data_IF_824576590986
#
_entry.id   IF_824576590986
#
_cell.length_a   1.000
_cell.length_b   1.000
_cell.length_c   1.000
_cell.angle_alpha   90.00
_cell.angle_beta   90.00
_cell.angle_gamma   90.00
#
_symmetry.space_group_name_H-M   'P 1'
#
loop_
_entity.id
_entity.type
_entity.pdbx_description
1 polymer ?
#
# COMPACT_ATOMS: atom_id res chain seq x y z
N UNK A 1 5.41 -3.30 -12.33
CA UNK A 1 4.58 -1.85 -12.42
C UNK A 1 5.01 -1.44 -10.51
N UNK A 2 4.67 -0.13 -11.26
CA UNK A 2 4.76 0.81 -9.64
C UNK A 2 3.44 0.54 -8.96
N UNK A 3 3.68 0.48 -7.21
CA UNK A 3 2.47 0.53 -6.05
C UNK A 3 1.59 1.15 -6.56
N UNK A 4 0.30 1.14 -6.07
CA UNK A 4 -0.80 1.86 -6.23
C UNK A 4 -1.31 1.81 -4.68
N UNK A 5 -0.22 2.22 -4.16
CA UNK A 5 -0.46 2.92 -2.51
C UNK A 5 -0.63 4.55 -2.75
N UNK A 6 -1.67 4.86 -1.96
CA UNK A 6 -1.85 6.18 -2.14
C UNK A 6 -1.89 7.36 -1.08
N UNK A 7 -1.82 7.01 -0.23
CA UNK A 7 -1.39 7.45 1.57
C UNK A 7 -1.87 6.21 2.63
N UNK A 8 -1.31 7.18 3.84
CA UNK A 8 -1.66 6.26 5.25
C UNK A 8 -2.54 6.97 5.78
N UNK A 9 -4.00 6.39 6.11
CA UNK A 9 -4.94 7.44 6.71
C UNK A 9 -5.22 6.61 8.52
N UNK A 10 -5.56 7.54 9.39
CA UNK A 10 -5.40 6.90 10.25
C UNK A 10 -6.97 5.89 10.78
N UNK A 11 -6.59 4.62 11.36
CA UNK A 11 -7.51 3.90 11.93
C UNK A 11 -8.62 4.25 12.57
N UNK A 12 -8.90 5.60 13.12
CA UNK A 12 -10.34 5.77 13.88
C UNK A 12 -10.66 6.55 12.94
N UNK A 13 -12.07 6.23 13.09
CA UNK A 13 -13.05 7.03 12.27
C UNK A 13 -13.49 8.55 12.45
N UNK A 14 -13.12 8.56 13.34
CA UNK A 14 -13.30 10.39 14.61
C UNK A 14 -12.37 10.75 13.65
N UNK A 15 -11.00 10.25 13.49
CA UNK A 15 -10.46 10.98 12.97
C UNK A 15 -9.88 11.16 11.41
N UNK A 16 -10.10 10.21 10.77
CA UNK A 16 -9.39 9.67 9.50
C UNK A 16 -8.29 10.94 8.68
N UNK A 17 -7.37 10.86 9.73
CA UNK A 17 -6.08 12.30 8.71
C UNK A 17 -5.48 11.45 8.02
N UNK A 18 -4.96 12.04 6.85
CA UNK A 18 -4.24 11.61 5.90
C UNK A 18 -2.92 11.81 6.21
N UNK A 19 -2.19 10.97 5.83
CA UNK A 19 -0.36 11.30 5.92
C UNK A 19 0.47 10.69 4.73
N UNK A 20 1.42 11.42 4.42
CA UNK A 20 2.04 10.96 3.47
C UNK A 20 2.70 9.84 3.53
N UNK A 21 2.55 8.67 2.77
CA UNK A 21 3.32 7.40 2.60
C UNK A 21 4.69 7.36 2.41
N UNK A 22 4.92 8.15 1.55
CA UNK A 22 6.64 8.52 1.34
C UNK A 22 7.65 8.57 1.95
N UNK A 23 7.19 9.26 3.56
CA UNK A 23 7.44 9.11 4.52
C UNK A 23 7.72 8.53 5.62
N UNK A 24 8.80 8.12 6.51
CA UNK A 24 8.50 7.68 7.91
C UNK A 24 7.22 8.41 8.39
N UNK A 25 6.20 7.36 9.15
CA UNK A 25 5.34 7.31 9.90
C UNK A 25 4.86 6.35 10.73
N UNK A 26 5.32 6.89 12.23
CA UNK A 26 4.70 5.89 13.20
C UNK A 26 3.14 6.07 13.12
N UNK A 27 2.71 6.93 14.26
CA UNK A 27 1.50 7.07 14.67
C UNK A 27 0.89 8.14 14.02
N UNK A 28 -0.63 8.48 13.89
CA UNK A 28 -1.32 9.73 13.61
C UNK A 28 -0.94 10.77 14.53
N UNK A 29 -0.63 12.00 13.77
CA UNK A 29 -0.19 13.21 14.48
C UNK A 29 -1.12 13.69 15.32
N UNK A 30 -2.53 13.53 14.70
CA UNK A 30 -3.15 14.08 15.55
C UNK A 30 -4.27 13.25 16.55
N UNK A 31 -4.06 11.99 16.15
CA UNK A 31 -4.85 11.16 17.92
C UNK A 31 -3.97 10.06 18.07
N UNK A 32 -2.26 10.12 17.90
CA UNK A 32 -1.95 8.60 18.94
C UNK A 32 -2.39 7.52 18.11
N UNK A 33 -3.17 7.39 17.41
CA UNK A 33 -3.16 6.02 16.52
C UNK A 33 -3.09 5.55 15.59
N UNK A 34 -3.05 3.83 15.27
CA UNK A 34 -1.77 3.09 13.97
C UNK A 34 -2.81 3.99 12.79
N UNK A 35 -1.97 4.08 11.76
CA UNK A 35 -2.23 4.36 10.24
C UNK A 35 -2.14 3.18 9.64
N UNK A 36 -3.43 3.02 8.82
CA UNK A 36 -3.25 1.89 7.67
C UNK A 36 -2.96 2.66 6.25
N UNK A 37 -2.54 1.81 5.54
CA UNK A 37 -2.11 1.97 3.81
C UNK A 37 -3.74 1.83 3.53
N UNK A 38 -3.36 3.02 2.24
CA UNK A 38 -4.41 3.03 1.68
C UNK A 38 -3.81 2.75 0.12
N UNK A 39 -4.67 2.23 -0.46
CA UNK A 39 -4.53 2.01 -2.28
C UNK A 39 -5.79 2.18 -3.21
N UNK A 40 -5.26 2.54 -4.22
CA UNK A 40 -6.17 2.38 -5.39
C UNK A 40 -6.37 1.34 -6.15
N UNK A 41 -7.42 0.40 -5.14
CA UNK A 41 -7.10 -1.02 -5.91
C UNK A 41 -8.20 -1.46 -7.42
N UNK A 42 -8.75 -0.37 -7.63
CA UNK A 42 -9.52 -0.40 -9.15
C UNK A 42 -8.36 -0.20 -9.87
N UNK A 43 -7.69 0.73 -9.90
CA UNK A 43 -6.25 0.40 -10.38
C UNK A 43 -5.63 -1.03 -10.46
N UNK A 44 -4.85 -1.29 -9.26
CA UNK A 44 -4.47 -2.68 -8.73
C UNK A 44 -5.05 -3.48 -10.07
N UNK A 45 -6.91 -3.95 -9.64
CA UNK A 45 -7.10 -5.04 -10.18
C UNK A 45 -6.92 -5.11 -11.62
N UNK A 46 -6.57 -4.11 -12.49
CA UNK A 46 -6.14 -4.09 -13.63
C UNK A 46 -4.89 -5.00 -13.94
N UNK A 47 -3.65 -5.32 -12.95
CA UNK A 47 -2.93 -6.01 -13.79
C UNK A 47 -2.27 -7.10 -12.80
N UNK A 48 -3.19 -6.94 -11.05
CA UNK A 48 -3.02 -7.79 -10.22
C UNK A 48 -4.21 -9.13 -10.77
N UNK A 49 -3.87 -9.77 -11.87
CA UNK A 49 -4.66 -11.00 -11.78
C UNK A 49 -4.56 -12.46 -11.82
N UNK A 50 -5.02 -13.08 -11.66
CA UNK A 50 -4.78 -14.86 -11.31
C UNK A 50 -3.76 -15.12 -12.42
N UNK A 51 -4.35 -14.91 -13.89
CA UNK A 51 -3.88 -14.66 -15.23
C UNK A 51 -2.12 -14.33 -15.30
N UNK A 52 -1.37 -13.00 -14.54
CA UNK A 52 -0.51 -12.31 -14.34
C UNK A 52 0.04 -13.07 -13.33
N UNK A 53 -0.35 -13.32 -11.97
CA UNK A 53 0.36 -13.77 -11.19
C UNK A 53 1.05 -15.43 -11.55
N UNK A 54 0.40 -15.85 -12.27
CA UNK A 54 0.81 -17.49 -12.70
C UNK A 54 2.12 -17.07 -13.40
N UNK A 55 2.64 -16.69 -14.02
CA UNK A 55 4.25 -16.07 -14.77
C UNK A 55 5.15 -15.64 -14.02
N UNK A 56 4.51 -14.80 -12.32
CA UNK A 56 5.43 -14.11 -11.52
C UNK A 56 6.01 -14.89 -10.55
N UNK A 57 7.13 -14.53 -10.06
CA UNK A 57 8.09 -15.11 -9.33
C UNK A 57 7.57 -15.52 -7.76
N UNK A 58 7.56 -16.77 -7.17
CA UNK A 58 6.58 -17.19 -6.25
C UNK A 58 7.36 -16.17 -4.91
N UNK A 59 7.40 -15.00 -4.60
CA UNK A 59 8.25 -14.07 -3.47
C UNK A 59 7.01 -13.18 -3.29
N UNK A 60 7.03 -12.32 -1.98
CA UNK A 60 6.18 -11.45 -1.85
C UNK A 60 5.65 -10.28 -3.19
N UNK A 61 6.85 -9.91 -3.95
CA UNK A 61 7.32 -9.16 -4.98
C UNK A 61 5.94 -9.26 -5.73
N UNK A 62 5.67 -10.30 -6.07
CA UNK A 62 4.95 -11.06 -6.79
C UNK A 62 3.42 -9.99 -6.41
N UNK A 63 3.37 -9.25 -5.99
CA UNK A 63 2.14 -8.62 -5.25
C UNK A 63 2.48 -7.13 -5.36
N UNK A 64 3.39 -6.86 -6.15
CA UNK A 64 3.88 -5.45 -5.84
C UNK A 64 2.90 -4.22 -6.33
N UNK A 65 1.77 -4.45 -6.73
CA UNK A 65 0.04 -3.69 -6.69
C UNK A 65 -0.34 -2.92 -5.49
N UNK A 66 0.12 -3.68 -4.37
CA UNK A 66 -0.07 -3.57 -3.26
C UNK A 66 1.15 -3.51 -1.95
N UNK A 67 1.66 -3.57 -2.52
CA UNK A 67 3.71 -3.14 -1.53
C UNK A 67 3.89 -1.87 -1.77
N UNK A 68 4.70 -1.88 -0.61
CA UNK A 68 5.52 -0.67 -0.57
C UNK A 68 5.94 -0.41 -2.49
N UNK A 69 6.31 1.14 -2.72
CA UNK A 69 7.08 1.02 -3.91
C UNK A 69 8.39 1.24 -3.77
N UNK A 70 9.06 0.35 -3.03
CA UNK A 70 10.36 0.04 -2.83
C UNK A 70 11.22 -0.69 -3.60
N UNK A 71 12.32 -0.93 -3.92
CA UNK A 71 13.32 -1.47 -4.73
C UNK A 71 13.17 -2.97 -3.45
N UNK A 72 12.53 -4.43 -4.66
CA UNK A 72 12.67 -5.47 -3.92
C UNK A 72 14.17 -5.73 -3.63
N UNK A 73 13.92 -5.93 -2.43
CA UNK A 73 15.19 -6.85 -1.24
C UNK A 73 15.18 -8.14 -1.41
N UNK A 74 15.98 -9.00 -2.28
CA UNK A 74 16.28 -10.46 -2.76
C UNK A 74 16.97 -11.00 -2.00
#
# INVERSE_FOLDING_TARGET
MASTMTHLECSRRSCRKTVSHTQLQNLCPACNSPLVARYDLARAARTLTREALRGRARTMWRYEEVLPGATPVT
#
